data_IF_600339983732
#
_entry.id   IF_600339983732
#
_cell.length_a   1.000
_cell.length_b   1.000
_cell.length_c   1.000
_cell.angle_alpha   90.00
_cell.angle_beta   90.00
_cell.angle_gamma   90.00
#
_symmetry.space_group_name_H-M   'P 1'
#
loop_
_entity.id
_entity.type
_entity.pdbx_description
1 polymer ?
#
# COMPACT_ATOMS: atom_id res chain seq x y z
N UNK A 1 -37.20 -13.45 -46.40
CA UNK A 1 -36.08 -13.02 -45.87
C UNK A 1 -36.14 -11.37 -46.60
N UNK A 2 -36.47 -10.47 -46.25
CA UNK A 2 -37.10 -9.20 -47.06
C UNK A 2 -35.53 -8.64 -46.55
N UNK A 3 -35.11 -8.27 -47.90
CA UNK A 3 -33.75 -7.64 -48.41
C UNK A 3 -34.01 -5.96 -47.62
N UNK A 4 -32.97 -5.62 -46.89
CA UNK A 4 -32.95 -4.78 -46.36
C UNK A 4 -33.00 -3.08 -47.07
N UNK A 5 -32.38 -3.37 -48.71
CA UNK A 5 -32.66 -2.30 -49.54
C UNK A 5 -34.36 -2.04 -50.19
N UNK A 6 -34.88 -3.51 -50.09
CA UNK A 6 -36.30 -3.30 -50.36
C UNK A 6 -37.12 -1.98 -48.97
N UNK A 7 -36.59 -2.41 -47.88
CA UNK A 7 -37.10 -1.39 -46.28
C UNK A 7 -36.69 -0.38 -46.73
N UNK A 8 -35.47 0.40 -47.12
CA UNK A 8 -34.98 1.75 -47.25
C UNK A 8 -35.96 2.20 -48.51
N UNK A 9 -36.22 1.42 -49.66
CA UNK A 9 -36.84 1.92 -50.52
C UNK A 9 -38.00 2.02 -50.33
N UNK A 10 -39.09 1.58 -49.04
CA UNK A 10 -40.10 2.13 -48.76
C UNK A 10 -39.80 3.59 -48.13
N UNK A 11 -39.03 3.86 -47.46
CA UNK A 11 -38.55 5.19 -46.71
C UNK A 11 -38.15 6.26 -47.35
N UNK A 12 -38.88 6.99 -48.40
CA UNK A 12 -39.11 8.06 -49.23
C UNK A 12 -40.05 8.94 -48.26
N UNK A 13 -39.69 9.81 -47.69
CA UNK A 13 -40.38 11.16 -46.79
C UNK A 13 -41.81 11.79 -47.58
N UNK A 14 -41.06 11.67 -49.06
CA UNK A 14 -41.57 12.89 -50.61
C UNK A 14 -42.48 11.91 -51.64
N UNK A 15 -43.62 12.55 -52.19
CA UNK A 15 -43.75 12.21 -53.15
C UNK A 15 -43.22 12.38 -54.91
N UNK A 16 -42.93 11.49 -55.23
CA UNK A 16 -41.86 11.25 -56.58
C UNK A 16 -42.16 12.02 -57.38
N UNK A 17 -41.82 13.30 -58.11
CA UNK A 17 -42.42 14.18 -58.74
C UNK A 17 -42.70 13.33 -60.23
N UNK A 18 -43.19 13.85 -61.26
CA UNK A 18 -43.42 13.13 -62.26
C UNK A 18 -42.08 13.25 -63.30
N UNK A 19 -42.22 12.26 -64.21
CA UNK A 19 -40.90 11.89 -65.06
C UNK A 19 -40.52 12.99 -66.09
N UNK A 20 -41.09 13.79 -66.30
CA UNK A 20 -41.36 14.74 -67.42
C UNK A 20 -40.83 16.00 -66.82
N UNK A 21 -40.99 16.33 -65.73
CA UNK A 21 -39.81 17.37 -64.85
C UNK A 21 -38.29 16.87 -64.58
N UNK A 22 -37.87 15.49 -64.55
CA UNK A 22 -36.67 15.02 -63.64
C UNK A 22 -35.58 15.23 -64.88
N UNK A 23 -34.90 15.60 -65.19
CA UNK A 23 -33.74 16.20 -65.64
C UNK A 23 -32.63 15.35 -64.80
N UNK A 24 -32.52 14.32 -65.61
CA UNK A 24 -30.91 13.78 -64.83
C UNK A 24 -29.57 14.13 -65.27
N UNK A 25 -28.63 14.43 -64.32
CA UNK A 25 -27.37 14.79 -64.98
C UNK A 25 -26.39 13.66 -63.96
N UNK A 26 -25.63 13.71 -64.53
CA UNK A 26 -24.33 12.85 -64.37
C UNK A 26 -23.21 13.34 -63.04
N UNK A 27 -23.02 14.80 -63.58
CA UNK A 27 -22.85 15.74 -62.67
C UNK A 27 -22.91 16.11 -61.21
N UNK A 28 -24.80 15.87 -61.23
CA UNK A 28 -25.67 16.11 -59.95
C UNK A 28 -25.73 14.72 -59.12
N UNK A 29 -25.74 13.71 -60.05
CA UNK A 29 -24.97 12.56 -59.43
C UNK A 29 -24.53 12.09 -58.88
N UNK A 30 -23.03 12.67 -59.04
CA UNK A 30 -21.79 12.59 -58.33
C UNK A 30 -21.65 13.24 -57.33
N UNK A 31 -22.04 14.81 -57.27
CA UNK A 31 -22.17 15.95 -56.45
C UNK A 31 -22.76 15.15 -55.31
N UNK A 32 -24.00 14.40 -55.32
CA UNK A 32 -24.85 13.63 -53.95
C UNK A 32 -24.20 13.02 -53.50
N UNK A 33 -23.39 12.04 -54.17
CA UNK A 33 -22.62 10.95 -53.49
C UNK A 33 -21.45 11.22 -52.60
N UNK A 34 -20.86 12.14 -53.13
CA UNK A 34 -19.63 13.08 -52.91
C UNK A 34 -20.47 13.68 -51.18
N UNK A 35 -21.62 14.56 -51.41
CA UNK A 35 -21.82 15.03 -50.31
C UNK A 35 -22.84 13.94 -48.87
N UNK A 36 -23.27 12.87 -49.77
CA UNK A 36 -23.76 12.33 -48.77
C UNK A 36 -22.08 11.29 -47.79
N UNK A 37 -21.49 10.59 -48.74
CA UNK A 37 -19.79 10.45 -47.93
C UNK A 37 -19.41 11.34 -47.11
N UNK A 38 -19.52 12.65 -47.18
CA UNK A 38 -19.53 13.68 -46.34
C UNK A 38 -19.75 13.76 -45.30
N UNK A 39 -21.67 13.70 -45.51
CA UNK A 39 -22.44 13.78 -44.25
C UNK A 39 -21.91 12.42 -43.61
N UNK A 40 -21.79 11.28 -43.79
CA UNK A 40 -22.15 10.16 -43.37
C UNK A 40 -20.92 10.34 -42.28
N UNK A 41 -19.28 10.46 -43.03
CA UNK A 41 -18.00 10.82 -42.43
C UNK A 41 -18.21 11.67 -41.17
N UNK A 42 -18.50 12.85 -41.24
CA UNK A 42 -19.30 13.68 -40.14
C UNK A 42 -19.82 13.79 -39.20
N UNK A 43 -20.91 12.56 -39.74
CA UNK A 43 -21.92 11.83 -38.60
C UNK A 43 -21.56 11.00 -37.82
N UNK A 44 -20.30 9.70 -38.63
CA UNK A 44 -19.63 9.19 -37.24
C UNK A 44 -18.48 10.00 -36.33
N UNK A 45 -18.32 10.84 -37.28
CA UNK A 45 -16.70 11.53 -36.41
C UNK A 45 -17.43 12.13 -35.29
N UNK A 46 -18.55 13.19 -35.48
CA UNK A 46 -19.12 14.06 -34.06
C UNK A 46 -20.10 12.85 -33.33
N UNK A 47 -20.46 12.09 -33.61
CA UNK A 47 -20.87 10.30 -32.92
C UNK A 47 -19.48 10.17 -32.22
N UNK A 48 -18.99 9.79 -32.40
CA UNK A 48 -17.46 9.05 -31.90
C UNK A 48 -17.11 10.36 -30.79
N UNK A 49 -17.02 11.63 -31.05
CA UNK A 49 -16.47 12.75 -30.51
C UNK A 49 -18.01 12.87 -29.30
N UNK A 50 -19.15 13.29 -29.28
CA UNK A 50 -20.38 13.10 -28.13
C UNK A 50 -20.18 11.91 -28.15
N UNK A 51 -19.50 10.30 -28.01
CA UNK A 51 -19.53 9.47 -26.94
C UNK A 51 -18.28 9.69 -26.30
N UNK A 52 -16.79 10.17 -26.48
CA UNK A 52 -15.38 10.28 -25.99
C UNK A 52 -16.12 11.00 -24.54
N UNK A 53 -15.52 10.23 -23.62
CA UNK A 53 -15.55 11.22 -22.17
C UNK A 53 -14.52 12.04 -21.94
N UNK A 54 -14.71 13.25 -21.26
CA UNK A 54 -13.80 14.47 -21.36
C UNK A 54 -13.79 14.10 -19.50
N UNK A 55 -12.66 14.31 -19.17
CA UNK A 55 -12.10 14.25 -17.66
C UNK A 55 -12.49 16.17 -17.74
N UNK A 56 -13.11 16.49 -16.42
CA UNK A 56 -13.57 18.33 -16.86
C UNK A 56 -13.17 18.48 -15.05
N UNK A 57 -11.92 19.16 -14.48
CA UNK A 57 -11.74 19.43 -13.20
C UNK A 57 -12.31 20.47 -12.81
N UNK A 58 -13.85 20.55 -11.54
CA UNK A 58 -14.63 21.45 -11.19
C UNK A 58 -14.05 21.66 -9.43
N UNK A 59 -13.81 22.83 -9.10
CA UNK A 59 -13.75 23.04 -8.30
C UNK A 59 -14.70 23.17 -7.17
N UNK A 60 -15.09 22.50 -5.70
CA UNK A 60 -16.57 22.44 -4.97
C UNK A 60 -15.98 22.85 -3.93
N UNK A 61 -17.08 22.92 -2.62
CA UNK A 61 -16.73 22.86 -1.16
C UNK A 61 -16.94 21.42 -0.65
N UNK A 62 -16.55 20.94 -0.13
CA UNK A 62 -16.32 19.66 0.12
C UNK A 62 -17.59 19.55 1.13
N UNK A 63 -18.66 19.10 1.38
CA UNK A 63 -19.39 19.31 2.42
C UNK A 63 -19.78 17.78 3.22
N UNK A 64 -18.72 16.76 2.95
CA UNK A 64 -18.63 15.18 3.36
C UNK A 64 -18.33 15.14 4.65
N UNK A 65 -19.09 14.82 5.52
CA UNK A 65 -19.35 14.27 6.65
C UNK A 65 -17.71 13.47 6.81
N UNK A 66 -17.19 13.61 8.66
CA UNK A 66 -16.09 12.78 9.05
C UNK A 66 -16.23 11.47 9.06
N UNK A 67 -17.40 10.84 9.00
CA UNK A 67 -17.53 9.34 8.79
C UNK A 67 -17.34 8.60 7.55
N UNK A 68 -16.95 9.18 6.26
CA UNK A 68 -16.30 8.75 5.23
C UNK A 68 -15.43 8.49 5.20
N UNK A 69 -14.73 7.03 5.17
CA UNK A 69 -14.06 6.50 5.03
C UNK A 69 -12.81 6.60 3.29
N UNK A 70 -11.56 6.25 3.17
CA UNK A 70 -10.68 6.26 2.02
C UNK A 70 -10.05 4.97 1.66
N UNK A 71 -10.00 4.49 1.16
CA UNK A 71 -9.34 3.42 0.62
C UNK A 71 -7.78 4.10 0.15
N UNK A 72 -6.70 3.49 0.93
CA UNK A 72 -5.16 4.02 0.53
C UNK A 72 -4.51 2.38 -0.11
N UNK A 73 -4.46 2.06 -0.70
CA UNK A 73 -3.86 1.02 -2.05
C UNK A 73 -2.20 1.52 -2.21
N UNK A 74 -1.26 0.70 -1.96
CA UNK A 74 -0.14 0.74 -1.99
C UNK A 74 0.18 -0.42 -2.40
N UNK A 75 1.54 -0.29 -2.80
CA UNK A 75 3.07 -1.54 -3.36
C UNK A 75 4.05 -1.19 -3.23
N UNK A 76 4.43 -1.55 -1.74
CA UNK A 76 6.23 -1.06 -1.46
C UNK A 76 6.91 -2.49 -1.31
N UNK A 77 8.28 -1.99 -1.68
CA UNK A 77 9.07 -3.08 -1.83
C UNK A 77 10.47 -2.66 -1.09
N UNK A 78 10.39 -3.13 -0.03
CA UNK A 78 11.78 -2.90 1.09
C UNK A 78 12.80 -4.07 0.85
N UNK A 79 13.97 -3.32 0.87
CA UNK A 79 14.88 -4.22 0.10
C UNK A 79 16.00 -4.86 1.24
N UNK A 80 16.08 -4.19 2.38
CA UNK A 80 16.93 -4.81 3.23
C UNK A 80 16.42 -4.71 4.51
N UNK A 81 14.89 -5.15 4.45
CA UNK A 81 13.85 -5.67 5.77
C UNK A 81 13.27 -6.55 5.71
N UNK A 82 13.50 -7.63 7.24
CA UNK A 82 12.79 -8.50 6.35
C UNK A 82 11.43 -8.69 6.77
N UNK A 83 10.35 -9.41 6.53
CA UNK A 83 9.05 -9.34 6.48
C UNK A 83 8.55 -9.66 7.78
N UNK A 84 9.02 -10.01 8.68
CA UNK A 84 8.57 -10.41 9.94
C UNK A 84 8.99 -8.90 10.98
N UNK A 85 9.36 -8.15 10.78
CA UNK A 85 9.57 -6.54 11.18
C UNK A 85 9.11 -5.87 10.65
N UNK A 86 8.62 -5.57 9.50
CA UNK A 86 7.72 -4.69 8.96
C UNK A 86 5.90 -4.47 9.43
N UNK A 87 5.78 -3.57 10.33
CA UNK A 87 4.67 -3.39 10.48
C UNK A 87 3.98 -2.01 9.84
N UNK A 88 2.87 -2.07 10.07
CA UNK A 88 1.67 -1.12 9.11
C UNK A 88 0.85 -0.31 10.44
N UNK A 89 0.99 1.05 10.67
CA UNK A 89 -0.01 0.95 11.72
C UNK A 89 -0.28 2.24 10.85
N UNK A 90 -1.93 3.12 11.03
CA UNK A 90 -2.56 4.10 10.94
C UNK A 90 -2.49 4.95 12.15
N UNK A 91 -2.58 6.12 11.88
CA UNK A 91 -2.88 6.90 13.19
C UNK A 91 -3.87 7.98 12.87
N UNK A 92 -5.06 8.60 13.59
CA UNK A 92 -5.80 9.76 12.55
C UNK A 92 -5.46 10.71 13.61
N UNK A 93 -5.83 12.29 13.64
CA UNK A 93 -5.74 13.30 14.44
C UNK A 93 -5.86 13.13 15.76
N UNK A 94 -6.95 12.55 16.37
CA UNK A 94 -7.37 11.67 17.31
C UNK A 94 -6.73 10.72 18.27
N UNK A 95 -5.36 10.94 17.45
CA UNK A 95 -4.15 9.97 17.53
C UNK A 95 -4.35 8.38 18.36
N UNK A 96 -5.55 7.75 17.67
CA UNK A 96 -6.47 6.78 17.99
C UNK A 96 -5.68 5.98 17.10
N UNK A 97 -4.87 4.64 17.57
CA UNK A 97 -5.09 3.64 16.47
C UNK A 97 -6.38 3.43 15.85
N UNK A 98 -6.92 2.96 15.54
CA UNK A 98 -8.05 2.33 15.04
C UNK A 98 -7.91 0.77 15.11
N UNK A 99 -8.82 0.41 16.21
CA UNK A 99 -8.85 -0.87 16.52
C UNK A 99 -9.62 -1.51 15.41
N UNK A 100 -10.39 -1.24 14.20
CA UNK A 100 -11.43 -1.59 13.31
C UNK A 100 -11.06 -1.10 11.68
N UNK A 101 -9.79 -1.39 11.33
CA UNK A 101 -9.73 -0.35 10.39
C UNK A 101 -10.05 -2.29 9.25
N UNK A 102 -10.77 -1.60 8.27
CA UNK A 102 -11.01 -3.00 7.17
C UNK A 102 -9.47 -2.67 6.34
N UNK A 103 -8.55 -4.10 5.94
CA UNK A 103 -7.58 -4.27 6.12
C UNK A 103 -7.44 -5.19 4.57
N UNK A 104 -6.50 -5.56 3.67
CA UNK A 104 -6.35 -6.35 3.17
C UNK A 104 -4.53 -5.99 2.82
N UNK A 105 -4.13 -6.52 4.22
CA UNK A 105 -2.69 -6.21 4.00
C UNK A 105 -1.81 -7.52 3.38
N UNK A 106 -0.78 -7.72 2.54
CA UNK A 106 -0.07 -8.65 2.42
C UNK A 106 1.73 -8.51 2.54
N UNK A 107 2.05 -9.44 2.87
CA UNK A 107 3.74 -10.15 2.75
C UNK A 107 4.25 -11.06 2.55
N UNK A 108 5.64 -10.59 1.64
CA UNK A 108 5.87 -11.25 0.48
C UNK A 108 7.94 -11.33 0.89
N UNK A 109 8.13 -12.54 1.00
CA UNK A 109 9.38 -12.26 1.45
C UNK A 109 10.37 -12.43 0.11
N UNK A 110 11.34 -11.06 -0.18
CA UNK A 110 12.10 -10.92 -1.52
C UNK A 110 13.56 -11.43 -0.76
N UNK A 111 14.26 -11.02 -1.77
CA UNK A 111 15.89 -11.63 -2.18
C UNK A 111 15.90 -9.96 -2.14
N UNK A 112 17.23 -10.14 -2.63
CA UNK A 112 18.15 -8.82 -2.29
C UNK A 112 17.54 -7.91 -3.70
N UNK A 113 17.62 -8.86 -4.49
CA UNK A 113 17.14 -8.68 -6.10
C UNK A 113 16.10 -7.94 -6.20
N UNK A 114 15.26 -8.47 -5.44
CA UNK A 114 13.71 -8.13 -5.15
C UNK A 114 12.90 -9.58 -5.93
N UNK A 115 13.65 -10.78 -6.13
CA UNK A 115 12.56 -11.85 -6.43
C UNK A 115 12.62 -12.65 -5.38
N UNK A 116 10.80 -13.63 -5.72
CA UNK A 116 10.24 -14.09 -4.31
C UNK A 116 11.11 -15.17 -3.82
N UNK A 117 11.50 -15.24 -2.47
CA UNK A 117 11.92 -16.08 -2.21
C UNK A 117 11.15 -17.15 -2.09
N UNK A 118 9.97 -17.01 -1.53
CA UNK A 118 9.04 -18.03 -1.52
C UNK A 118 7.44 -17.19 -1.91
N UNK A 119 6.49 -18.18 -2.23
CA UNK A 119 5.35 -17.85 -2.82
C UNK A 119 4.27 -17.80 -1.38
N UNK A 120 4.32 -17.89 -0.19
CA UNK A 120 3.78 -17.93 0.27
C UNK A 120 3.58 -16.79 1.25
N UNK A 121 2.22 -16.38 0.73
CA UNK A 121 1.98 -14.91 1.00
C UNK A 121 1.56 -14.47 2.89
N UNK A 122 2.34 -13.96 3.61
CA UNK A 122 1.61 -13.87 4.73
C UNK A 122 0.47 -12.42 4.81
N UNK A 123 -0.39 -12.82 5.13
CA UNK A 123 -1.88 -11.76 5.48
C UNK A 123 -1.24 -11.50 6.91
N UNK A 124 -1.20 -9.84 7.19
CA UNK A 124 -0.84 -9.14 7.96
C UNK A 124 -2.12 -8.37 8.72
N UNK A 125 -2.68 -8.31 10.01
CA UNK A 125 -3.47 -7.20 10.41
C UNK A 125 -2.95 -5.73 11.08
N UNK A 126 -3.52 -4.83 10.32
CA UNK A 126 -3.29 -3.34 10.45
C UNK A 126 -3.25 -3.09 11.81
N UNK A 127 -2.35 -2.28 12.65
CA UNK A 127 -2.61 -2.08 14.18
C UNK A 127 -2.27 -3.09 15.01
N UNK A 128 -2.28 -4.12 14.56
CA UNK A 128 -2.30 -5.44 15.83
C UNK A 128 -0.93 -5.65 16.77
N UNK A 129 -1.01 -5.39 17.70
CA UNK A 129 -0.14 -6.12 19.01
C UNK A 129 -0.04 -7.68 18.63
N UNK A 130 0.60 -8.51 17.88
CA UNK A 130 0.83 -9.63 18.53
C UNK A 130 1.73 -9.72 19.51
N UNK A 131 1.46 -10.18 20.61
CA UNK A 131 1.17 -10.14 21.79
C UNK A 131 1.29 -11.77 21.96
N UNK A 132 2.20 -11.98 21.07
CA UNK A 132 2.73 -13.51 21.67
C UNK A 132 3.57 -13.32 23.07
N UNK A 133 2.04 -13.43 23.67
CA UNK A 133 2.66 -14.32 24.76
C UNK A 133 1.92 -16.00 24.43
N UNK A 134 3.44 -16.28 23.93
CA UNK A 134 3.58 -17.52 24.00
C UNK A 134 3.52 -18.15 25.70
N UNK A 135 2.72 -18.13 25.87
CA UNK A 135 2.60 -19.01 27.00
C UNK A 135 3.50 -20.39 27.32
N UNK A 136 4.90 -19.89 28.03
CA UNK A 136 5.71 -21.11 28.07
C UNK A 136 5.02 -21.98 29.30
N UNK A 137 4.89 -23.34 28.66
CA UNK A 137 4.69 -24.53 29.27
C UNK A 137 6.02 -24.88 30.41
N UNK A 138 5.11 -25.08 31.92
CA UNK A 138 6.13 -25.11 32.84
C UNK A 138 7.17 -26.59 32.66
N UNK A 139 7.88 -26.42 32.01
CA UNK A 139 9.11 -27.54 31.97
C UNK A 139 9.86 -27.34 33.52
N UNK A 140 9.75 -28.24 34.41
CA UNK A 140 11.03 -28.26 35.40
C UNK A 140 12.13 -27.32 35.75
N UNK A 141 11.99 -27.07 37.04
CA UNK A 141 12.86 -26.25 37.73
C UNK A 141 13.84 -25.79 37.14
N UNK A 142 14.04 -24.16 36.99
CA UNK A 142 15.14 -23.68 36.30
C UNK A 142 16.68 -23.46 36.81
N UNK A 143 17.90 -24.21 36.56
CA UNK A 143 19.41 -23.27 36.61
C UNK A 143 18.99 -22.32 36.59
N UNK A 144 19.32 -21.80 37.71
CA UNK A 144 19.34 -19.60 38.20
C UNK A 144 20.34 -19.10 37.09
N UNK A 145 19.75 -18.74 35.69
CA UNK A 145 20.58 -17.92 35.17
C UNK A 145 21.15 -16.65 35.00
N UNK A 146 22.21 -16.00 34.39
CA UNK A 146 22.91 -14.70 34.77
C UNK A 146 22.32 -14.01 34.01
N UNK A 147 22.07 -12.70 34.96
CA UNK A 147 21.90 -11.51 34.39
C UNK A 147 22.81 -10.74 33.99
N UNK A 148 24.42 -11.24 33.44
CA UNK A 148 25.73 -10.53 32.96
C UNK A 148 25.50 -9.36 33.72
N UNK A 149 25.54 -9.53 35.30
CA UNK A 149 26.07 -8.07 36.24
C UNK A 149 25.16 -7.28 35.99
N UNK A 150 24.28 -7.27 35.35
CA UNK A 150 22.93 -6.38 35.56
C UNK A 150 22.21 -6.29 37.12
N UNK A 151 22.12 -7.09 37.86
CA UNK A 151 21.24 -7.86 38.89
C UNK A 151 22.58 -7.72 40.14
N UNK A 152 22.21 -7.23 40.97
CA UNK A 152 23.21 -8.03 42.71
C UNK A 152 23.25 -9.89 42.28
N UNK A 153 24.66 -9.70 43.29
CA UNK A 153 24.85 -11.70 43.24
C UNK A 153 23.85 -12.02 44.21
N UNK A 154 23.30 -13.10 43.83
CA UNK A 154 21.69 -13.76 44.37
C UNK A 154 20.47 -13.59 43.41
N UNK A 155 20.80 -12.98 42.37
CA UNK A 155 19.27 -12.22 41.53
C UNK A 155 19.57 -13.16 40.06
N UNK A 156 18.78 -14.22 39.53
CA UNK A 156 18.56 -14.86 38.58
C UNK A 156 17.51 -14.14 37.39
N UNK A 157 18.32 -14.66 36.18
CA UNK A 157 17.62 -13.73 34.97
C UNK A 157 17.41 -15.42 34.06
N UNK A 158 15.95 -16.11 34.04
CA UNK A 158 15.77 -17.14 33.27
C UNK A 158 14.92 -16.83 31.93
N UNK A 159 14.36 -15.51 31.61
CA UNK A 159 14.17 -15.29 30.61
C UNK A 159 14.81 -14.19 29.98
N UNK A 160 14.49 -14.36 29.07
CA UNK A 160 15.21 -12.95 27.66
C UNK A 160 14.70 -11.55 28.40
N UNK A 161 13.29 -11.54 28.71
CA UNK A 161 12.60 -10.08 28.92
C UNK A 161 13.49 -9.93 30.44
N UNK A 162 13.51 -10.99 31.53
CA UNK A 162 13.79 -10.59 32.63
C UNK A 162 15.61 -10.19 31.97
N UNK A 163 16.59 -10.48 31.60
CA UNK A 163 17.37 -9.82 31.48
C UNK A 163 17.55 -8.57 30.59
N UNK A 164 15.98 -8.62 29.65
CA UNK A 164 16.47 -7.12 28.98
C UNK A 164 15.75 -6.08 30.30
N UNK A 165 14.64 -6.33 31.17
CA UNK A 165 14.34 -5.72 32.21
C UNK A 165 15.68 -4.72 33.52
N UNK A 166 15.98 -6.08 33.40
CA UNK A 166 17.44 -5.69 34.01
C UNK A 166 18.59 -4.51 33.84
N UNK A 167 19.14 -5.22 32.58
CA UNK A 167 20.01 -4.42 31.78
C UNK A 167 19.29 -2.82 31.65
N UNK A 168 17.83 -2.72 31.16
CA UNK A 168 16.76 -1.20 31.21
C UNK A 168 17.21 -0.50 32.41
N UNK A 169 16.80 -1.15 33.18
CA UNK A 169 17.01 -0.83 35.01
C UNK A 169 18.58 -0.12 35.11
N UNK A 170 19.53 -0.98 34.29
CA UNK A 170 20.79 -0.22 34.71
C UNK A 170 21.18 1.05 33.23
N UNK A 171 20.04 1.22 32.53
CA UNK A 171 20.56 1.85 31.27
C UNK A 171 21.49 1.75 30.37
N UNK A 172 21.52 -0.02 30.48
CA UNK A 172 22.48 -0.61 29.53
C UNK A 172 21.86 -1.05 28.34
N UNK A 173 22.29 -1.69 27.47
CA UNK A 173 21.82 -1.94 26.09
C UNK A 173 22.43 -3.80 25.87
N UNK A 174 21.59 -4.47 25.51
CA UNK A 174 21.09 -5.81 25.68
C UNK A 174 21.82 -5.94 24.17
N UNK A 175 22.95 -6.46 24.27
CA UNK A 175 23.22 -7.40 22.63
C UNK A 175 23.04 -8.45 22.51
N UNK A 176 21.29 -8.78 22.08
CA UNK A 176 20.53 -10.02 21.87
C UNK A 176 21.47 -11.07 20.97
N UNK A 177 22.21 -10.87 20.86
CA UNK A 177 22.74 -12.05 20.48
C UNK A 177 23.98 -12.98 21.21
N UNK A 178 24.76 -12.40 21.69
CA UNK A 178 25.51 -12.75 23.18
C UNK A 178 24.74 -13.21 24.24
N UNK A 179 23.51 -12.82 24.35
CA UNK A 179 22.59 -13.67 25.82
C UNK A 179 21.95 -14.76 25.28
N UNK A 180 22.49 -16.05 26.04
CA UNK A 180 22.06 -17.03 25.90
C UNK A 180 20.34 -17.20 26.26
N UNK A 181 19.86 -16.87 26.81
CA UNK A 181 18.35 -16.79 27.38
C UNK A 181 17.70 -15.77 26.45
N UNK A 182 18.32 -15.32 25.56
CA UNK A 182 17.34 -15.28 24.41
C UNK A 182 17.44 -15.78 22.83
N UNK A 183 18.16 -16.71 22.79
CA UNK A 183 19.16 -17.60 21.57
C UNK A 183 17.76 -18.43 21.14
N UNK A 184 16.82 -19.21 22.10
CA UNK A 184 15.85 -19.49 22.14
C UNK A 184 14.45 -18.83 21.41
N UNK A 185 14.59 -17.77 21.35
CA UNK A 185 13.56 -16.62 21.46
C UNK A 185 12.89 -16.91 19.70
N UNK A 186 11.88 -17.22 19.48
CA UNK A 186 11.49 -17.55 17.61
C UNK A 186 11.54 -16.03 16.97
N UNK A 187 11.73 -15.07 17.13
CA UNK A 187 11.67 -13.94 16.71
C UNK A 187 13.19 -13.77 16.57
N UNK A 188 14.19 -13.89 17.06
CA UNK A 188 15.58 -13.46 16.65
C UNK A 188 15.97 -15.24 15.84
N UNK A 189 15.46 -15.90 16.39
CA UNK A 189 15.66 -16.95 14.89
C UNK A 189 15.35 -16.54 13.36
N UNK A 190 13.84 -16.05 13.45
CA UNK A 190 13.02 -15.35 11.92
C UNK A 190 14.38 -14.30 11.72
N UNK A 191 14.97 -13.60 12.81
CA UNK A 191 15.74 -12.01 12.39
C UNK A 191 16.88 -12.85 11.67
N UNK A 192 17.59 -13.77 11.94
CA UNK A 192 18.82 -14.54 11.74
C UNK A 192 19.00 -14.65 10.19
N UNK A 193 18.01 -15.90 10.49
CA UNK A 193 17.28 -16.72 9.28
C UNK A 193 16.69 -15.85 8.17
N UNK A 194 16.40 -14.67 7.94
CA UNK A 194 16.20 -13.88 7.12
C UNK A 194 16.88 -12.21 6.84
N UNK A 195 18.16 -12.82 7.29
CA UNK A 195 19.57 -11.96 7.65
C UNK A 195 19.10 -11.49 6.19
N UNK A 196 19.43 -10.29 5.21
CA UNK A 196 19.58 -9.60 3.70
C UNK A 196 18.59 -9.84 3.20
N UNK A 197 17.42 -10.23 3.62
CA UNK A 197 16.00 -10.60 2.71
C UNK A 197 15.56 -9.38 2.67
N UNK A 198 14.90 -8.59 2.09
CA UNK A 198 13.58 -7.81 1.74
C UNK A 198 12.38 -7.76 1.83
N UNK A 199 11.28 -7.12 2.47
CA UNK A 199 10.15 -7.25 2.09
C UNK A 199 9.21 -6.62 1.52
N UNK A 200 8.00 -7.57 0.21
CA UNK A 200 7.31 -6.57 -0.74
C UNK A 200 5.83 -6.99 0.80
N UNK A 201 5.57 -5.43 0.75
CA UNK A 201 4.22 -4.79 1.24
C UNK A 201 3.11 -4.57 0.66
N UNK A 202 1.65 -5.01 -0.17
CA UNK A 202 1.31 -4.07 -0.57
C UNK A 202 -0.10 -5.16 -0.16
N UNK A 203 -1.26 -4.21 -0.67
CA UNK A 203 -2.48 -4.01 -0.18
C UNK A 203 -3.38 -3.11 -0.34
N UNK A 204 -4.57 -3.32 0.65
CA UNK A 204 -5.35 -1.94 0.89
C UNK A 204 -5.42 -1.60 2.82
N UNK A 205 -5.70 -0.39 2.74
CA UNK A 205 -6.13 -0.31 3.89
C UNK A 205 -7.45 0.89 4.38
N UNK A 206 -8.40 1.03 4.97
CA UNK A 206 -9.39 1.90 4.60
C UNK A 206 -9.32 2.61 5.83
N UNK A 207 -9.30 3.91 5.62
CA UNK A 207 -8.81 5.12 6.81
C UNK A 207 -10.00 6.05 6.74
N UNK A 208 -10.51 6.80 7.64
CA UNK A 208 -11.14 7.67 7.91
C UNK A 208 -10.48 8.81 6.83
N UNK A 209 -11.73 9.73 6.20
CA UNK A 209 -11.08 10.95 5.07
C UNK A 209 -11.10 12.36 6.46
N UNK A 210 -9.89 11.95 7.11
CA UNK A 210 -9.17 12.35 7.94
C UNK A 210 -7.85 13.28 7.95
N UNK A 211 -7.15 14.43 8.26
CA UNK A 211 -5.76 14.24 8.28
C UNK A 211 -5.25 12.98 9.47
N UNK A 212 -4.08 12.51 9.05
CA UNK A 212 -3.24 11.34 10.17
C UNK A 212 -2.10 11.04 9.26
N UNK A 213 -1.60 9.83 9.86
CA UNK A 213 -0.30 9.48 9.22
C UNK A 213 -0.26 7.73 9.26
N UNK A 214 0.23 7.34 8.31
CA UNK A 214 0.63 5.91 8.14
C UNK A 214 1.87 5.57 7.66
N UNK A 215 2.79 5.06 8.40
CA UNK A 215 3.43 4.39 8.73
C UNK A 215 4.16 3.04 8.79
N UNK A 216 5.34 2.70 7.85
CA UNK A 216 5.77 1.38 7.92
C UNK A 216 6.95 0.91 9.16
N UNK A 217 7.24 0.51 10.20
CA UNK A 217 7.68 0.36 11.24
C UNK A 217 8.30 -0.87 11.34
N UNK A 218 9.41 -0.62 11.45
CA UNK A 218 10.59 -2.10 12.00
C UNK A 218 10.17 -2.42 13.66
N UNK A 219 9.61 -3.62 13.55
CA UNK A 219 9.83 -3.94 15.22
C UNK A 219 8.48 -5.06 15.82
N UNK A 220 8.35 -4.99 16.78
CA UNK A 220 6.85 -5.68 17.09
C UNK A 220 6.39 -4.06 17.97
N UNK A 221 4.90 -3.93 17.43
CA UNK A 221 3.77 -2.66 17.89
C UNK A 221 4.01 -2.55 19.46
N UNK A 222 4.30 -1.86 19.98
CA UNK A 222 3.77 -1.89 21.95
C UNK A 222 3.67 -1.04 22.28
N UNK A 223 2.05 -0.86 23.15
CA UNK A 223 1.56 0.02 24.03
C UNK A 223 1.86 0.43 24.98
N UNK A 224 2.41 1.35 25.44
CA UNK A 224 2.32 1.58 26.67
C UNK A 224 1.20 2.94 27.18
N UNK A 225 0.32 2.79 27.99
CA UNK A 225 -0.86 4.04 28.43
C UNK A 225 -1.50 5.05 27.88
N UNK A 226 -0.73 5.59 26.70
CA UNK A 226 -0.67 6.41 25.69
C UNK A 226 -0.15 6.45 24.28
N UNK A 227 1.12 6.03 24.30
CA UNK A 227 2.07 6.32 23.22
C UNK A 227 2.11 4.92 22.24
N UNK A 228 2.44 5.08 21.02
CA UNK A 228 2.81 3.90 20.47
C UNK A 228 3.82 3.73 20.10
N UNK A 229 5.13 2.80 20.57
CA UNK A 229 6.03 2.61 20.47
C UNK A 229 6.48 1.26 19.50
N UNK A 230 7.43 1.52 19.06
CA UNK A 230 7.81 -0.46 18.35
C UNK A 230 8.52 0.17 19.48
N UNK A 231 8.97 -1.70 20.01
CA UNK A 231 9.76 -2.22 20.78
C UNK A 231 10.85 -2.28 19.57
N UNK A 232 11.98 -1.89 19.38
CA UNK A 232 13.06 -2.70 18.17
C UNK A 232 14.00 -3.67 18.94
N UNK A 233 13.10 -4.33 20.19
CA UNK A 233 14.09 -5.74 20.56
C UNK A 233 14.81 -5.32 20.91
N UNK A 234 15.39 -4.27 21.20
CA UNK A 234 17.07 -3.82 21.96
C UNK A 234 18.12 -3.98 20.37
N UNK A 235 17.83 -4.17 19.28
CA UNK A 235 18.42 -3.91 18.00
C UNK A 235 18.05 -2.00 17.43
N UNK A 236 19.45 -2.19 17.35
CA UNK A 236 19.98 -0.49 17.19
C UNK A 236 19.09 -0.01 16.04
N UNK A 237 18.46 1.23 16.02
CA UNK A 237 17.55 1.69 14.83
C UNK A 237 18.25 2.14 13.85
N UNK A 238 19.62 2.14 14.05
CA UNK A 238 21.17 2.35 12.85
C UNK A 238 21.41 1.37 12.13
N UNK A 239 21.06 0.09 12.63
CA UNK A 239 21.35 -1.17 12.13
C UNK A 239 19.79 -1.87 11.12
N UNK A 240 18.94 -0.88 10.94
CA UNK A 240 17.83 -0.81 10.39
C UNK A 240 17.65 -0.45 9.02
N UNK A 241 17.64 -0.85 7.61
CA UNK A 241 17.40 -0.28 6.49
C UNK A 241 16.32 0.17 6.14
N UNK A 242 15.39 0.71 5.92
CA UNK A 242 14.26 1.13 5.16
C UNK A 242 14.73 1.94 4.24
N UNK A 243 15.57 1.38 3.03
CA UNK A 243 15.54 1.90 2.06
C UNK A 243 14.43 0.93 0.99
N UNK A 244 13.68 1.41 -0.17
CA UNK A 244 12.67 0.73 -0.32
C UNK A 244 12.27 1.61 -1.87
N UNK A 245 11.53 0.57 -2.59
CA UNK A 245 10.64 1.19 -3.72
C UNK A 245 9.23 1.19 -4.32
N UNK A 246 8.65 2.35 -4.09
CA UNK A 246 7.46 2.54 -4.35
C UNK A 246 7.04 2.19 -5.41
N UNK A 247 6.09 1.09 -5.78
CA UNK A 247 6.03 0.74 -6.92
C UNK A 247 4.31 1.27 -7.15
N UNK A 248 3.18 1.12 -6.33
CA UNK A 248 2.10 1.84 -6.23
C UNK A 248 1.53 2.59 -5.25
N UNK A 249 1.15 4.25 -4.63
CA UNK A 249 0.61 4.55 -3.80
C UNK A 249 -0.40 5.45 -3.95
N UNK A 250 -1.84 5.13 -3.85
CA UNK A 250 -2.98 6.00 -4.16
C UNK A 250 -4.00 5.71 -2.88
N UNK A 251 -5.14 6.99 -2.82
CA UNK A 251 -6.05 7.23 -2.41
C UNK A 251 -7.30 6.89 -3.17
N UNK A 252 -7.86 6.23 -2.73
CA UNK A 252 -9.55 6.22 -3.29
C UNK A 252 -9.40 5.53 -4.93
N UNK A 253 -10.27 5.77 -5.31
CA UNK A 253 -10.65 4.71 -6.72
C UNK A 253 -9.89 5.24 -8.09
N UNK A 254 -9.22 4.69 -8.78
CA UNK A 254 -8.70 4.38 -10.45
C UNK A 254 -9.79 5.64 -11.05
N UNK A 255 -8.82 6.81 -11.97
CA UNK A 255 -9.63 7.03 -12.92
C UNK A 255 -9.00 7.70 -14.10
N UNK A 256 -9.25 7.50 -15.29
CA UNK A 256 -8.42 7.57 -16.43
C UNK A 256 -7.86 9.04 -15.96
N UNK A 257 -6.82 9.13 -16.38
CA UNK A 257 -5.66 10.37 -16.34
C UNK A 257 -4.69 11.04 -14.87
N UNK A 258 -5.21 10.08 -13.91
CA UNK A 258 -4.72 9.52 -12.21
C UNK A 258 -3.11 9.85 -12.59
N UNK A 259 -2.28 10.79 -11.81
CA UNK A 259 -1.07 10.59 -12.10
C UNK A 259 -1.03 9.99 -10.49
N UNK A 260 0.29 9.11 -10.46
CA UNK A 260 0.09 8.67 -9.26
C UNK A 260 1.46 9.09 -8.82
N UNK A 261 1.89 10.33 -8.25
CA UNK A 261 3.40 11.20 -8.04
C UNK A 261 4.21 10.30 -7.10
N UNK A 262 4.28 8.81 -6.69
CA UNK A 262 4.72 8.07 -5.58
C UNK A 262 5.67 6.96 -6.26
N UNK A 263 4.55 6.84 -7.50
CA UNK A 263 5.37 5.63 -8.37
C UNK A 263 6.21 5.33 -8.99
N UNK A 264 7.28 4.24 -8.60
CA UNK A 264 8.64 4.49 -9.06
C UNK A 264 9.37 5.03 -8.21
N UNK A 265 9.29 5.50 -7.57
CA UNK A 265 10.04 6.24 -6.54
C UNK A 265 11.10 4.86 -6.03
N UNK A 266 12.64 5.22 -6.00
CA UNK A 266 13.44 4.76 -4.86
C UNK A 266 13.56 5.73 -3.52
N UNK A 267 14.04 4.85 -2.35
CA UNK A 267 14.47 6.02 -1.26
C UNK A 267 15.11 5.27 -0.64
N UNK A 268 16.70 5.84 -0.15
CA UNK A 268 17.53 5.11 0.18
C UNK A 268 17.71 5.76 1.13
N UNK A 269 17.97 5.27 2.63
CA UNK A 269 17.94 5.46 4.06
C UNK A 269 19.16 6.28 4.35
N UNK A 270 20.45 5.99 3.55
CA UNK A 270 21.61 7.03 3.65
C UNK A 270 21.36 8.42 2.84
N UNK A 271 20.30 8.88 2.49
CA UNK A 271 19.51 9.90 2.44
C UNK A 271 18.28 10.70 3.17
N UNK A 272 18.18 9.48 4.78
CA UNK A 272 17.40 9.61 5.40
C UNK A 272 17.70 10.17 6.84
N UNK A 273 18.84 10.52 6.77
CA UNK A 273 19.08 11.84 8.24
C UNK A 273 17.99 12.89 7.71
N UNK A 274 17.19 13.16 8.10
CA UNK A 274 16.63 14.19 8.48
C UNK A 274 17.80 15.60 7.68
N UNK A 275 17.98 15.25 6.13
CA UNK A 275 18.97 16.71 5.75
C UNK A 275 17.90 18.10 6.76
N UNK A 276 18.68 18.87 7.67
CA UNK A 276 18.61 19.86 7.98
C UNK A 276 17.79 21.11 7.29
N UNK A 277 17.33 21.02 6.50
CA UNK A 277 16.53 22.20 5.64
C UNK A 277 16.13 22.96 6.43
N UNK A 278 16.56 23.28 7.43
CA UNK A 278 15.51 24.59 8.03
C UNK A 278 16.89 24.98 9.03
N UNK A 279 18.44 25.91 8.39
CA UNK A 279 18.42 27.02 8.58
C UNK A 279 18.51 28.02 7.63
N UNK A 280 17.48 28.99 8.33
CA UNK A 280 17.47 30.63 7.60
C UNK A 280 18.99 30.93 8.28
#
# INVERSE_FOLDING_TARGET
>A
MVSIFSMVREFDAYTKPMEDFRVKTLSGGFVTLIASIVIICLTVLETYSFLSTEVVEQLYVDSSTSDIRVDIHFDIIFHRLPCGFVTVDVMDVSSDTQENIQHDIYKLRIDKNGLNISDTVQKMEANTNKSSVASASPSALPACGSCYGALPEGSCCNTCDEVKNAYAGKGWQVNIEEVEQCKSDEYLKQYTEQKGEGCRVYGKVQVAKVAGNFHFAPGEPYRTHRSHVHDLHSIDPSKFDASHTIHHFSFGKDYPGKAYPLDGKHVDQSHGELKKRLKQ
#
